data_IF_543210751525
#
_entry.id   IF_543210751525
#
_cell.length_a   1.000
_cell.length_b   1.000
_cell.length_c   1.000
_cell.angle_alpha   90.00
_cell.angle_beta   90.00
_cell.angle_gamma   90.00
#
_symmetry.space_group_name_H-M   'P 1'
#
loop_
_entity.id
_entity.type
_entity.pdbx_description
1 polymer ?
#
# COMPACT_ATOMS: atom_id res chain seq x y z
N UNK A 1 -31.93 -1.98 3.55
CA UNK A 1 -31.00 -2.04 2.28
C UNK A 1 -29.30 -1.03 3.00
N UNK A 2 -28.23 -2.02 2.93
CA UNK A 2 -26.98 -1.69 2.79
C UNK A 2 -26.84 -0.44 1.97
N UNK A 3 -26.70 0.60 2.48
CA UNK A 3 -26.14 1.67 1.08
C UNK A 3 -24.52 1.15 0.78
N UNK A 4 -24.07 0.52 0.07
CA UNK A 4 -23.22 0.31 -0.49
C UNK A 4 -22.30 1.61 -1.26
N UNK A 5 -22.80 2.26 -1.49
CA UNK A 5 -21.97 3.61 -2.58
C UNK A 5 -21.50 4.79 -1.10
N UNK A 6 -22.23 4.58 0.50
CA UNK A 6 -22.09 5.40 1.59
C UNK A 6 -20.71 4.79 1.76
N UNK A 7 -20.84 3.50 2.34
CA UNK A 7 -19.61 2.61 2.97
C UNK A 7 -18.46 2.90 1.81
N UNK A 8 -18.47 2.77 1.06
CA UNK A 8 -17.44 3.67 -0.22
C UNK A 8 -16.77 4.53 0.04
N UNK A 9 -17.53 5.68 0.02
CA UNK A 9 -17.41 6.84 0.53
C UNK A 9 -16.61 6.57 1.67
N UNK A 10 -16.63 6.16 2.72
CA UNK A 10 -16.06 5.87 4.01
C UNK A 10 -15.18 5.83 3.98
N UNK A 11 -14.55 4.41 3.06
CA UNK A 11 -13.86 3.80 3.53
C UNK A 11 -12.76 4.60 1.97
N UNK A 12 -12.95 5.15 0.54
CA UNK A 12 -12.05 6.57 0.08
C UNK A 12 -11.56 7.45 0.94
N UNK A 13 -12.27 7.31 2.43
CA UNK A 13 -11.41 8.67 3.09
C UNK A 13 -10.42 8.23 4.11
N UNK A 14 -9.04 9.15 4.34
CA UNK A 14 -7.76 8.19 5.28
C UNK A 14 -8.80 8.25 6.23
N UNK A 15 -9.94 8.89 7.20
CA UNK A 15 -10.28 8.42 8.58
C UNK A 15 -10.52 7.40 8.83
N UNK A 16 -11.46 6.66 7.56
CA UNK A 16 -13.00 6.28 7.32
C UNK A 16 -11.93 4.45 7.06
N UNK A 17 -10.91 5.11 6.05
CA UNK A 17 -9.76 3.36 5.70
C UNK A 17 -9.26 2.94 7.13
N UNK A 18 -8.98 4.21 8.23
CA UNK A 18 -7.87 3.39 9.02
C UNK A 18 -8.79 2.68 9.95
N UNK A 19 -10.23 2.83 10.34
CA UNK A 19 -10.87 2.45 11.23
C UNK A 19 -11.43 1.23 10.80
N UNK A 20 -11.62 0.84 9.69
CA UNK A 20 -11.58 -0.45 9.21
C UNK A 20 -10.68 -0.98 8.94
N UNK A 21 -9.86 -1.00 8.74
CA UNK A 21 -8.35 -1.78 8.49
C UNK A 21 -8.09 -2.36 10.27
N UNK A 22 -8.26 -1.36 10.71
CA UNK A 22 -7.15 -1.39 12.41
C UNK A 22 -8.33 -2.51 13.40
N UNK A 23 -10.02 -2.14 12.68
CA UNK A 23 -11.24 -3.48 13.36
C UNK A 23 -11.00 -4.37 12.93
N UNK A 24 -10.81 -4.22 11.20
CA UNK A 24 -10.23 -5.76 10.97
C UNK A 24 -9.21 -6.18 11.49
N UNK A 25 -8.30 -6.07 11.78
CA UNK A 25 -6.97 -6.60 12.50
C UNK A 25 -7.44 -6.92 13.80
N UNK A 26 -8.10 -6.11 14.66
CA UNK A 26 -8.77 -6.55 15.92
C UNK A 26 -9.36 -7.49 15.51
N UNK A 27 -10.08 -8.13 15.11
CA UNK A 27 -10.94 -8.98 15.07
C UNK A 27 -10.56 -10.35 14.33
N UNK A 28 -9.82 -10.44 13.63
CA UNK A 28 -9.21 -11.48 13.24
C UNK A 28 -7.96 -11.67 14.17
N UNK A 29 -7.57 -10.93 14.82
CA UNK A 29 -6.50 -11.11 16.34
C UNK A 29 -7.06 -12.06 17.47
N UNK A 30 -8.59 -11.67 17.21
CA UNK A 30 -9.25 -11.68 18.56
C UNK A 30 -10.03 -13.30 18.31
N UNK A 31 -9.66 -13.69 16.92
CA UNK A 31 -10.77 -14.68 16.73
C UNK A 31 -10.05 -16.44 17.36
N UNK A 32 -10.62 -16.94 17.77
CA UNK A 32 -9.90 -18.55 18.16
C UNK A 32 -8.95 -19.37 17.09
N UNK A 33 -8.00 -20.24 17.65
CA UNK A 33 -7.42 -21.01 16.79
C UNK A 33 -8.56 -21.70 15.57
N UNK A 34 -7.98 -22.06 14.79
CA UNK A 34 -8.61 -22.38 13.48
C UNK A 34 -7.66 -23.35 12.58
N UNK A 35 -6.62 -23.63 13.17
CA UNK A 35 -5.27 -24.12 12.73
C UNK A 35 -4.90 -23.54 11.55
N UNK A 36 -4.97 -22.32 10.66
CA UNK A 36 -4.65 -21.03 10.16
C UNK A 36 -3.54 -20.68 10.79
N UNK A 37 -1.86 -20.19 9.63
CA UNK A 37 -1.30 -19.54 10.58
C UNK A 37 -1.31 -17.81 10.76
N UNK A 38 -0.86 -17.73 11.76
CA UNK A 38 -1.14 -16.36 12.57
C UNK A 38 -0.50 -15.37 12.24
N UNK A 39 0.94 -15.87 12.43
CA UNK A 39 2.03 -15.30 12.50
C UNK A 39 2.74 -14.94 14.21
N UNK A 40 1.83 -16.02 14.56
CA UNK A 40 2.63 -15.96 16.48
C UNK A 40 1.96 -17.42 16.32
N UNK A 41 2.25 -18.10 17.67
CA UNK A 41 1.91 -19.67 18.45
C UNK A 41 0.81 -19.26 20.07
N UNK A 42 1.67 -17.96 20.33
CA UNK A 42 1.13 -17.72 21.69
C UNK A 42 0.72 -16.16 21.77
N UNK A 43 -0.50 -16.32 22.16
CA UNK A 43 -1.86 -14.87 21.85
C UNK A 43 -1.30 -13.86 22.98
N UNK A 44 -1.02 -12.97 23.44
CA UNK A 44 -0.66 -11.79 23.60
C UNK A 44 -1.89 -11.23 24.83
N UNK A 45 -1.27 -11.40 26.08
CA UNK A 45 -2.64 -10.86 27.24
C UNK A 45 -2.98 -9.89 26.60
N UNK A 46 -4.12 -9.35 26.31
CA UNK A 46 -4.82 -8.05 26.38
C UNK A 46 -5.39 -7.46 27.70
N UNK A 47 -4.66 -6.88 28.65
CA UNK A 47 -5.21 -5.76 29.77
C UNK A 47 -5.86 -4.67 29.25
N UNK A 48 -6.42 -4.32 30.16
CA UNK A 48 -6.98 -2.75 30.07
C UNK A 48 -6.07 -1.56 29.59
N UNK A 49 -5.05 -1.66 30.19
CA UNK A 49 -4.23 -0.48 29.49
C UNK A 49 -3.35 -0.67 28.04
N UNK A 50 -3.10 -1.57 27.50
CA UNK A 50 -2.77 -2.07 26.46
C UNK A 50 -4.08 -1.58 25.25
N UNK A 51 -5.25 -1.89 25.55
CA UNK A 51 -6.12 -1.48 25.40
C UNK A 51 -6.28 -0.11 24.88
N UNK A 52 -6.17 0.81 26.26
CA UNK A 52 -6.01 2.08 26.46
C UNK A 52 -5.17 3.04 25.21
N UNK A 53 -3.85 2.33 25.59
CA UNK A 53 -2.69 2.75 24.78
C UNK A 53 -2.84 2.71 23.11
N UNK A 54 -3.06 1.42 23.00
CA UNK A 54 -3.61 1.46 21.44
C UNK A 54 -4.73 1.88 20.78
N UNK A 55 -5.79 1.88 21.36
CA UNK A 55 -7.09 3.13 21.55
C UNK A 55 -6.85 4.18 21.00
N UNK A 56 -5.59 5.16 22.55
CA UNK A 56 -5.57 6.40 22.31
C UNK A 56 -4.84 6.65 20.86
N UNK A 57 -3.68 5.28 20.00
CA UNK A 57 -3.01 5.59 19.24
C UNK A 57 -3.59 5.71 17.95
N UNK A 58 -4.84 4.85 17.78
CA UNK A 58 -5.69 5.26 16.13
C UNK A 58 -6.50 5.88 16.66
N UNK A 59 -7.29 6.01 17.73
CA UNK A 59 -7.70 7.21 17.79
C UNK A 59 -7.51 8.77 17.74
N UNK A 60 -5.84 8.96 17.74
CA UNK A 60 -5.28 10.01 17.45
C UNK A 60 -5.19 9.92 15.42
N UNK A 61 -4.59 8.87 15.28
CA UNK A 61 -5.03 8.79 13.87
C UNK A 61 -5.75 8.92 13.13
N UNK A 62 -7.16 8.87 13.40
CA UNK A 62 -8.19 8.79 13.11
C UNK A 62 -8.87 10.76 13.27
N UNK A 63 -8.40 11.23 14.30
CA UNK A 63 -8.82 12.56 14.88
C UNK A 63 -7.88 13.55 13.67
N UNK A 64 -6.64 13.21 13.88
CA UNK A 64 -5.95 14.13 13.23
C UNK A 64 -6.45 13.87 11.26
N UNK A 65 -6.30 12.49 11.06
CA UNK A 65 -6.54 12.45 9.79
C UNK A 65 -7.88 13.37 9.37
N UNK A 66 -8.98 13.02 10.19
CA UNK A 66 -10.15 13.45 9.56
C UNK A 66 -10.12 15.22 9.54
N UNK A 67 -9.59 15.93 10.97
CA UNK A 67 -8.88 17.14 10.60
C UNK A 67 -8.64 17.79 9.55
N UNK A 68 -7.00 17.09 9.13
CA UNK A 68 -6.34 17.50 8.19
C UNK A 68 -7.07 16.79 6.92
N UNK A 69 -8.21 16.49 6.95
CA UNK A 69 -9.04 15.93 5.37
C UNK A 69 -9.95 16.96 5.11
N UNK A 70 -10.43 17.55 6.40
CA UNK A 70 -11.51 19.01 5.99
C UNK A 70 -10.72 20.20 5.89
N UNK A 71 -10.15 20.27 6.34
CA UNK A 71 -9.01 21.47 6.02
C UNK A 71 -8.56 21.53 4.56
N UNK A 72 -8.25 20.23 3.98
CA UNK A 72 -7.73 20.12 2.76
C UNK A 72 -8.75 20.06 1.89
N UNK A 73 -10.04 20.20 1.91
CA UNK A 73 -10.74 20.35 1.73
C UNK A 73 -11.62 21.96 1.57
N UNK A 74 -10.70 22.77 2.00
CA UNK A 74 -11.18 24.22 2.45
C UNK A 74 -9.78 25.24 1.18
N UNK A 75 -8.76 24.43 1.34
CA UNK A 75 -7.66 24.69 0.18
C UNK A 75 -8.18 25.45 -1.34
N UNK A 76 -7.77 26.53 -1.74
CA UNK A 76 -8.02 26.57 -3.15
C UNK A 76 -7.20 25.53 -3.93
N UNK A 77 -8.19 25.14 -4.82
CA UNK A 77 -7.68 24.53 -6.12
C UNK A 77 -6.95 25.07 -7.23
N UNK A 78 -5.90 24.50 -7.41
CA UNK A 78 -4.86 25.07 -8.80
C UNK A 78 -5.89 24.63 -9.76
N UNK A 79 -5.82 25.68 -11.03
CA UNK A 79 -6.96 25.50 -12.13
C UNK A 79 -6.49 24.48 -13.20
N UNK A 80 -4.74 25.26 -13.23
CA UNK A 80 -3.80 24.36 -14.30
C UNK A 80 -3.93 22.84 -13.95
N UNK A 81 -4.24 22.24 -12.91
CA UNK A 81 -4.30 21.01 -12.61
C UNK A 81 -5.54 19.84 -12.46
N UNK A 82 -7.04 21.06 -12.80
CA UNK A 82 -8.12 20.66 -13.09
C UNK A 82 -8.30 20.74 -14.80
N UNK A 83 -7.78 21.21 -15.74
CA UNK A 83 -7.67 20.85 -17.20
C UNK A 83 -6.45 20.17 -17.59
N UNK A 84 -6.50 18.79 -17.24
CA UNK A 84 -5.25 18.05 -17.75
C UNK A 84 -5.96 17.37 -18.88
N UNK A 85 -5.44 16.91 -19.93
CA UNK A 85 -6.01 16.47 -20.81
C UNK A 85 -5.70 14.72 -20.57
N UNK A 86 -6.84 14.15 -20.21
CA UNK A 86 -6.86 12.77 -19.92
C UNK A 86 -5.89 11.62 -20.77
N UNK A 87 -6.21 11.97 -22.02
CA UNK A 87 -5.66 11.17 -23.30
C UNK A 87 -3.91 11.08 -23.09
N UNK A 88 -3.38 12.29 -23.04
CA UNK A 88 -2.16 12.91 -23.00
C UNK A 88 -1.43 12.02 -21.70
N UNK A 89 -2.28 12.28 -20.89
CA UNK A 89 -2.02 11.81 -19.37
C UNK A 89 -1.43 10.53 -19.61
N UNK A 90 -2.79 9.32 -19.88
CA UNK A 90 -2.56 8.15 -20.06
C UNK A 90 -1.72 7.79 -20.79
N UNK A 91 -1.44 8.21 -22.41
CA UNK A 91 0.10 7.69 -22.90
C UNK A 91 1.26 7.93 -22.27
N UNK A 92 1.04 9.07 -21.64
CA UNK A 92 2.45 9.26 -20.90
C UNK A 92 3.17 8.01 -19.77
N UNK A 93 2.04 7.99 -18.89
CA UNK A 93 2.46 7.56 -17.93
C UNK A 93 1.84 5.73 -18.39
N UNK A 94 1.24 5.30 -19.93
CA UNK A 94 1.84 4.19 -19.83
C UNK A 94 2.72 3.83 -20.72
N UNK A 95 3.26 4.80 -21.23
CA UNK A 95 5.02 4.99 -22.10
C UNK A 95 6.18 5.17 -20.72
N UNK A 96 6.01 5.32 -19.63
CA UNK A 96 7.11 5.48 -18.64
C UNK A 96 6.64 4.30 -18.06
N UNK A 97 5.23 3.76 -17.74
CA UNK A 97 5.49 2.26 -17.19
C UNK A 97 6.14 1.17 -18.03
N UNK A 98 5.82 1.35 -19.04
CA UNK A 98 5.97 0.49 -20.18
C UNK A 98 8.42 0.30 -20.33
N UNK A 99 8.75 1.57 -20.37
CA UNK A 99 10.15 1.64 -19.93
C UNK A 99 10.43 0.95 -18.96
N UNK A 100 9.43 1.27 -17.56
CA UNK A 100 10.25 1.11 -16.25
C UNK A 100 10.00 -0.51 -15.98
N UNK A 101 8.90 -0.94 -16.73
CA UNK A 101 8.91 -2.60 -16.45
C UNK A 101 9.59 -3.49 -17.17
N UNK A 102 9.80 -3.31 -18.25
CA UNK A 102 10.82 -3.59 -19.96
C UNK A 102 12.04 -3.88 -18.91
N UNK A 103 12.37 -2.36 -18.83
CA UNK A 103 13.95 -2.25 -18.20
C UNK A 103 14.43 -3.34 -16.88
N UNK A 104 13.23 -3.27 -16.24
CA UNK A 104 13.38 -4.30 -14.73
C UNK A 104 13.74 -5.26 -15.07
N UNK A 105 12.64 -6.12 -16.02
CA UNK A 105 13.06 -7.47 -16.92
C UNK A 105 14.21 -7.74 -17.56
N UNK A 106 14.46 -6.52 -18.05
CA UNK A 106 16.10 -6.77 -19.01
C UNK A 106 17.17 -7.33 -18.02
N UNK A 107 17.00 -6.34 -17.44
CA UNK A 107 18.32 -6.49 -15.96
C UNK A 107 18.34 -7.47 -15.01
N UNK A 108 17.01 -7.81 -14.58
CA UNK A 108 16.85 -9.79 -14.08
C UNK A 108 17.65 -10.64 -15.17
N UNK A 109 17.26 -10.50 -16.29
CA UNK A 109 17.61 -11.47 -17.61
C UNK A 109 18.86 -11.42 -18.40
N UNK A 110 19.58 -10.03 -17.39
CA UNK A 110 21.04 -9.79 -17.80
C UNK A 110 21.86 -10.29 -16.47
N UNK A 111 20.90 -10.32 -15.72
CA UNK A 111 22.20 -10.78 -14.71
C UNK A 111 21.91 -12.93 -14.12
N UNK A 112 20.35 -13.11 -14.41
CA UNK A 112 19.86 -14.24 -14.63
C UNK A 112 19.15 -15.28 -15.89
N UNK A 113 19.55 -15.43 -16.83
CA UNK A 113 18.86 -15.54 -17.76
C UNK A 113 17.93 -17.24 -17.80
N UNK A 114 17.93 -18.09 -16.85
CA UNK A 114 17.74 -19.06 -16.65
C UNK A 114 16.11 -18.89 -15.73
N UNK A 115 15.98 -17.55 -14.63
CA UNK A 115 15.19 -17.11 -13.93
C UNK A 115 13.85 -17.89 -14.36
N UNK A 116 13.46 -17.81 -15.50
CA UNK A 116 12.05 -17.88 -15.75
C UNK A 116 11.87 -19.77 -15.79
N UNK A 117 12.36 -20.47 -15.38
CA UNK A 117 12.80 -21.38 -15.15
C UNK A 117 11.88 -22.12 -13.62
N UNK A 118 12.87 -20.74 -13.05
CA UNK A 118 12.25 -20.77 -11.20
C UNK A 118 10.96 -19.91 -11.47
N UNK A 119 10.57 -19.41 -11.77
CA UNK A 119 9.55 -18.73 -12.00
C UNK A 119 8.26 -19.41 -11.90
N UNK A 120 8.80 -20.48 -13.50
CA UNK A 120 7.78 -21.44 -13.24
C UNK A 120 7.66 -22.78 -12.23
N UNK A 121 8.69 -22.85 -11.82
CA UNK A 121 9.01 -23.88 -10.54
C UNK A 121 8.12 -23.55 -8.90
N UNK A 122 7.56 -22.19 -9.17
CA UNK A 122 7.00 -21.62 -7.73
C UNK A 122 8.18 -20.53 -7.26
N UNK A 123 9.19 -20.69 -7.63
CA UNK A 123 10.06 -19.61 -6.66
C UNK A 123 10.20 -17.71 -7.51
N UNK A 124 9.18 -17.33 -7.64
CA UNK A 124 8.96 -15.77 -8.64
C UNK A 124 9.67 -15.12 -7.19
N UNK A 125 10.19 -15.14 -6.12
CA UNK A 125 10.80 -14.67 -4.61
C UNK A 125 12.40 -14.50 -5.66
N UNK A 126 12.89 -15.45 -6.38
CA UNK A 126 14.02 -14.90 -6.55
C UNK A 126 13.63 -14.26 -7.62
N UNK A 127 13.16 -13.67 -8.41
CA UNK A 127 13.18 -12.41 -9.39
C UNK A 127 13.51 -10.84 -8.41
N UNK A 128 12.59 -11.11 -7.09
CA UNK A 128 13.05 -10.28 -6.32
C UNK A 128 14.29 -10.08 -5.82
N UNK A 129 14.65 -10.97 -5.62
CA UNK A 129 15.98 -10.94 -4.56
C UNK A 129 16.88 -10.59 -5.68
N UNK A 130 17.05 -11.02 -7.14
CA UNK A 130 17.91 -10.91 -8.29
C UNK A 130 17.91 -9.55 -8.55
N UNK A 131 16.45 -8.22 -8.48
CA UNK A 131 16.48 -6.90 -8.86
C UNK A 131 16.58 -6.07 -7.49
N UNK A 132 16.72 -6.53 -6.26
CA UNK A 132 16.94 -6.16 -5.28
C UNK A 132 18.61 -6.01 -5.09
N UNK A 133 19.32 -7.01 -5.49
CA UNK A 133 20.74 -6.94 -5.15
C UNK A 133 21.96 -5.49 -5.53
N UNK A 134 21.49 -5.44 -7.19
CA UNK A 134 22.21 -4.23 -7.60
C UNK A 134 20.85 -3.05 -7.79
N UNK A 135 19.69 -2.45 -6.51
CA UNK A 135 19.22 -2.03 -6.79
C UNK A 135 19.56 -0.50 -6.84
N UNK A 136 19.30 0.07 -7.60
CA UNK A 136 19.59 1.81 -7.48
C UNK A 136 18.05 2.34 -7.60
N UNK A 137 18.04 3.69 -7.43
CA UNK A 137 16.90 4.48 -7.71
C UNK A 137 17.11 4.84 -8.99
N UNK A 138 16.15 4.85 -9.88
CA UNK A 138 16.24 5.14 -11.27
C UNK A 138 15.20 4.61 -11.98
N UNK A 139 15.54 4.11 -13.15
CA UNK A 139 14.17 4.00 -14.38
C UNK A 139 13.78 2.58 -13.90
N UNK A 140 14.09 1.92 -12.72
CA UNK A 140 13.75 0.35 -12.24
C UNK A 140 12.39 0.78 -11.41
N UNK A 141 12.88 2.20 -10.73
CA UNK A 141 11.09 2.67 -9.97
C UNK A 141 9.86 2.54 -10.78
N UNK A 142 9.92 3.08 -12.19
CA UNK A 142 9.17 3.68 -13.14
C UNK A 142 8.02 2.89 -13.49
N UNK A 143 8.94 1.38 -12.93
CA UNK A 143 7.63 0.18 -13.10
C UNK A 143 6.22 0.00 -12.47
N UNK A 144 6.34 1.00 -11.31
CA UNK A 144 5.56 1.36 -10.70
C UNK A 144 4.12 1.93 -11.35
N UNK A 145 4.81 2.98 -12.23
CA UNK A 145 3.53 3.33 -12.84
C UNK A 145 2.64 2.51 -13.65
N UNK A 146 3.20 1.10 -14.09
CA UNK A 146 2.03 0.39 -14.04
C UNK A 146 0.57 0.45 -13.17
N UNK A 147 0.87 0.80 -12.07
CA UNK A 147 -0.42 0.80 -10.94
C UNK A 147 -1.13 1.63 -11.50
N UNK A 148 -0.60 3.00 -11.85
CA UNK A 148 -1.56 3.68 -12.50
C UNK A 148 -2.07 3.75 -14.02
N UNK A 149 -1.22 3.18 -14.99
CA UNK A 149 -1.31 2.98 -16.30
C UNK A 149 -2.69 1.43 -16.51
N UNK A 150 -2.45 0.63 -15.25
CA UNK A 150 -3.62 -0.59 -15.08
C UNK A 150 -4.43 -0.16 -14.35
N UNK A 151 -5.04 0.62 -13.25
CA UNK A 151 -6.12 1.24 -13.13
C UNK A 151 -6.79 2.17 -13.53
N UNK A 152 -6.08 2.93 -14.35
CA UNK A 152 -7.02 3.55 -15.94
C UNK A 152 -7.12 2.59 -16.87
N UNK A 153 -6.20 1.67 -17.40
CA UNK A 153 -6.90 1.11 -18.13
C UNK A 153 -8.44 -0.34 -17.87
N UNK A 154 -8.16 -0.67 -16.43
CA UNK A 154 -9.02 -1.40 -15.67
C UNK A 154 -10.54 -0.56 -16.07
N UNK A 155 -10.22 0.53 -15.49
CA UNK A 155 -11.10 1.69 -15.33
C UNK A 155 -12.13 1.89 -16.66
N UNK A 156 -10.90 2.08 -17.51
CA UNK A 156 -11.35 2.10 -19.23
C UNK A 156 -12.58 1.40 -19.46
N UNK A 157 -11.97 -0.33 -19.44
CA UNK A 157 -12.61 -1.32 -19.83
C UNK A 157 -14.03 -1.59 -19.12
N UNK A 158 -13.91 -1.04 -17.58
CA UNK A 158 -15.47 -1.06 -16.96
C UNK A 158 -16.59 -0.65 -17.21
N UNK A 159 -15.96 0.87 -17.47
CA UNK A 159 -16.79 2.21 -17.26
C UNK A 159 -17.07 2.66 -18.96
N UNK A 160 -15.91 2.47 -19.49
CA UNK A 160 -16.55 2.77 -20.75
C UNK A 160 -16.26 1.57 -22.18
N UNK A 161 -16.57 0.52 -21.98
CA UNK A 161 -16.45 -0.69 -22.03
C UNK A 161 -15.32 -0.55 -23.66
N UNK A 162 -13.89 -0.27 -23.53
CA UNK A 162 -13.11 0.00 -24.53
C UNK A 162 -11.94 -0.88 -24.04
N UNK A 163 -12.08 -1.69 -25.09
CA UNK A 163 -10.95 -2.88 -25.11
C UNK A 163 -9.28 -2.42 -26.17
N UNK A 164 -9.20 -1.69 -25.81
CA UNK A 164 -8.13 -1.23 -26.66
C UNK A 164 -6.82 -1.99 -26.53
N UNK A 165 -5.70 -2.25 -27.68
CA UNK A 165 -4.89 -2.95 -27.36
C UNK A 165 -3.60 -2.42 -26.08
N UNK A 166 -3.71 -1.20 -26.04
CA UNK A 166 -3.09 -0.09 -25.20
C UNK A 166 -3.80 0.03 -23.37
N UNK A 167 -4.90 -1.13 -23.37
CA UNK A 167 -5.69 -0.86 -22.08
C UNK A 167 -5.37 -2.59 -21.36
N UNK A 168 -5.44 -3.62 -22.41
CA UNK A 168 -4.82 -4.81 -22.26
C UNK A 168 -3.04 -5.19 -21.81
N UNK A 169 -2.25 -4.01 -22.60
CA UNK A 169 -0.84 -3.97 -22.65
C UNK A 169 -0.60 -3.40 -21.14
N UNK A 170 -1.45 -2.44 -20.95
CA UNK A 170 -0.70 -1.63 -19.33
C UNK A 170 -1.35 -3.08 -18.41
N UNK A 171 -2.58 -3.60 -18.42
CA UNK A 171 -2.86 -4.77 -17.38
C UNK A 171 -1.81 -5.80 -17.44
N UNK A 172 -1.15 -6.10 -18.42
CA UNK A 172 -0.09 -7.36 -18.63
C UNK A 172 0.97 -6.68 -17.85
N UNK A 173 1.53 -5.06 -18.11
CA UNK A 173 2.92 -4.65 -17.07
C UNK A 173 2.54 -4.82 -15.80
N UNK A 174 1.34 -4.32 -15.46
CA UNK A 174 0.50 -4.20 -14.20
C UNK A 174 1.01 -6.00 -13.04
N UNK A 175 0.45 -7.07 -14.35
CA UNK A 175 0.82 -8.42 -13.52
C UNK A 175 2.27 -8.67 -13.73
N UNK A 176 3.15 -8.09 -14.26
CA UNK A 176 4.49 -8.68 -14.22
C UNK A 176 4.97 -7.70 -13.17
N UNK A 177 4.64 -6.75 -13.14
CA UNK A 177 5.33 -5.65 -11.88
C UNK A 177 4.57 -6.58 -10.76
N UNK A 178 3.58 -6.99 -10.57
CA UNK A 178 3.40 -7.62 -8.93
C UNK A 178 3.79 -8.84 -9.06
N UNK A 179 3.95 -9.85 -10.34
CA UNK A 179 5.07 -10.75 -10.17
C UNK A 179 6.49 -10.36 -9.46
N UNK A 180 7.18 -9.37 -9.93
CA UNK A 180 8.95 -8.53 -9.47
C UNK A 180 8.21 -8.21 -8.04
N UNK A 181 7.64 -7.51 -7.62
CA UNK A 181 7.28 -6.29 -6.39
C UNK A 181 6.99 -6.83 -5.37
N UNK A 182 5.76 -7.07 -5.66
CA UNK A 182 4.70 -7.11 -4.58
C UNK A 182 2.86 -7.52 -4.69
N UNK A 183 2.21 -7.93 -3.96
CA UNK A 183 0.58 -7.71 -4.35
C UNK A 183 0.53 -6.68 -3.39
N UNK A 184 1.01 -6.00 -3.55
CA UNK A 184 0.75 -4.32 -2.92
C UNK A 184 0.25 -3.49 -4.36
N UNK A 185 1.20 -3.78 -5.43
CA UNK A 185 0.34 -3.01 -7.04
C UNK A 185 -0.94 -3.49 -6.87
N UNK A 186 -1.34 -4.75 -6.94
CA UNK A 186 -2.63 -5.14 -7.14
C UNK A 186 -3.87 -4.78 -5.75
N UNK A 187 -3.49 -4.41 -4.93
CA UNK A 187 -4.45 -3.94 -3.63
C UNK A 187 -4.44 -2.61 -4.22
N UNK A 188 -3.68 -1.95 -4.25
CA UNK A 188 -3.28 0.01 -4.55
C UNK A 188 -4.28 -0.14 -5.79
N UNK A 189 -3.70 -1.22 -7.02
CA UNK A 189 -4.48 -0.93 -7.85
C UNK A 189 -6.31 -0.71 -8.09
N UNK A 190 -6.55 -1.90 -7.28
CA UNK A 190 -8.47 -2.08 -6.80
C UNK A 190 -8.76 -0.90 -6.17
N UNK A 191 -8.19 -0.37 -5.20
CA UNK A 191 -8.34 0.90 -4.62
C UNK A 191 -8.26 2.50 -5.91
N UNK A 192 -7.46 2.55 -6.42
CA UNK A 192 -7.56 3.12 -7.16
C UNK A 192 -8.77 2.93 -8.17
N UNK A 193 -8.80 1.80 -8.85
CA UNK A 193 -10.07 1.90 -10.12
C UNK A 193 -11.68 2.05 -9.24
N UNK A 194 -12.03 1.16 -7.52
CA UNK A 194 -12.85 1.72 -6.80
C UNK A 194 -12.90 3.41 -6.96
N UNK A 195 -12.21 3.84 -6.36
CA UNK A 195 -12.30 5.52 -6.47
C UNK A 195 -12.66 6.27 -7.70
N UNK A 196 -11.88 5.62 -8.82
CA UNK A 196 -12.44 6.40 -10.18
C UNK A 196 -13.71 6.10 -10.38
N UNK A 197 -13.92 4.62 -10.71
CA UNK A 197 -15.77 4.49 -10.58
C UNK A 197 -16.66 4.86 -9.34
N UNK A 198 -16.69 5.36 -8.56
CA UNK A 198 -17.07 5.85 -7.89
C UNK A 198 -16.79 7.23 -8.10
N UNK A 199 -16.32 8.12 -8.26
CA UNK A 199 -15.80 9.76 -8.68
C UNK A 199 -16.58 9.91 -10.00
N UNK A 200 -17.10 8.77 -10.54
CA UNK A 200 -17.39 8.71 -12.57
C UNK A 200 -19.28 8.59 -12.15
N UNK A 201 -19.40 8.55 -11.02
CA UNK A 201 -20.84 8.17 -10.19
C UNK A 201 -21.48 6.34 -10.54
N UNK A 202 -20.47 5.64 -10.92
CA UNK A 202 -20.70 4.33 -10.92
C UNK A 202 -21.43 3.67 -9.85
N UNK A 203 -22.69 3.12 -9.87
CA UNK A 203 -22.94 2.12 -8.93
C UNK A 203 -22.58 1.51 -8.78
N UNK A 204 -22.14 0.77 -7.40
CA UNK A 204 -21.98 -0.29 -6.93
C UNK A 204 -23.28 -1.23 -6.64
N UNK A 205 -23.54 -2.22 -7.05
CA UNK A 205 -24.31 -3.32 -6.45
C UNK A 205 -23.41 -4.20 -5.32
N UNK A 206 -24.18 -4.49 -4.48
CA UNK A 206 -23.41 -6.05 -3.58
C UNK A 206 -22.95 -6.89 -4.24
N UNK A 207 -23.89 -7.43 -5.45
CA UNK A 207 -22.98 -8.55 -6.76
C UNK A 207 -21.70 -8.47 -6.85
N UNK A 208 -21.71 -7.14 -7.63
CA UNK A 208 -20.17 -6.56 -8.28
C UNK A 208 -19.17 -7.03 -7.08
N UNK A 209 -19.63 -5.99 -5.83
CA UNK A 209 -18.68 -5.99 -5.38
C UNK A 209 -18.27 -7.31 -4.95
N UNK A 210 -19.12 -8.00 -4.56
CA UNK A 210 -18.50 -9.74 -4.42
C UNK A 210 -17.76 -10.65 -5.72
N UNK A 211 -18.43 -10.08 -6.61
CA UNK A 211 -17.53 -10.58 -7.84
C UNK A 211 -16.20 -9.64 -8.17
N UNK A 212 -15.95 -8.69 -7.86
CA UNK A 212 -14.32 -8.08 -7.90
C UNK A 212 -13.78 -8.97 -6.90
N UNK A 213 -14.24 -9.19 -5.97
CA UNK A 213 -14.21 -9.48 -4.56
C UNK A 213 -12.85 -10.93 -4.65
N UNK A 214 -14.21 -11.91 -5.41
CA UNK A 214 -13.40 -12.98 -5.89
C UNK A 214 -13.05 -12.86 -7.01
N UNK A 215 -12.51 -12.65 -7.99
CA UNK A 215 -11.60 -12.22 -8.81
C UNK A 215 -10.24 -11.90 -8.28
N UNK A 216 -10.32 -10.69 -7.57
CA UNK A 216 -9.01 -10.35 -6.53
C UNK A 216 -8.56 -11.71 -5.68
N UNK A 217 -9.04 -12.36 -4.96
CA UNK A 217 -9.00 -13.44 -4.54
C UNK A 217 -7.85 -14.57 -5.10
N UNK A 218 -8.52 -14.97 -6.28
CA UNK A 218 -8.31 -15.99 -7.38
C UNK A 218 -6.77 -15.20 -8.02
N UNK A 219 -7.04 -14.18 -7.98
CA UNK A 219 -5.64 -13.47 -8.97
C UNK A 219 -4.49 -13.65 -7.62
N UNK A 220 -5.16 -13.25 -6.03
CA UNK A 220 -3.69 -13.01 -5.53
C UNK A 220 -3.68 -14.68 -5.06
N UNK A 221 -4.44 -15.53 -5.15
CA UNK A 221 -4.00 -17.26 -4.57
C UNK A 221 -3.07 -17.41 -5.91
N UNK A 222 -3.22 -17.43 -7.18
CA UNK A 222 -2.35 -17.75 -8.14
C UNK A 222 -1.00 -17.19 -8.00
N UNK A 223 -0.62 -15.59 -7.55
CA UNK A 223 0.43 -15.03 -7.34
C UNK A 223 0.98 -15.33 -5.95
N UNK A 224 0.20 -15.90 -4.70
CA UNK A 224 0.82 -16.27 -3.59
C UNK A 224 1.33 -17.74 -3.73
N UNK A 225 0.68 -18.71 -4.79
CA UNK A 225 1.19 -20.11 -5.15
C UNK A 225 2.09 -19.94 -6.08
N UNK A 226 2.49 -18.89 -6.86
CA UNK A 226 3.70 -18.69 -7.91
C UNK A 226 4.64 -18.40 -6.84
N UNK A 227 5.15 -17.35 -5.56
CA UNK A 227 5.95 -17.07 -5.15
C UNK A 227 6.34 -17.96 -3.71
N UNK A 228 5.56 -18.65 -3.08
CA UNK A 228 5.63 -19.09 -1.98
C UNK A 228 4.99 -20.56 -1.72
N UNK A 229 4.96 -21.08 -2.59
CA UNK A 229 4.33 -22.82 -2.54
C UNK A 229 5.45 -23.78 -1.61
N UNK A 230 6.54 -23.51 -2.07
CA UNK A 230 7.59 -23.90 -1.59
C UNK A 230 7.81 -23.53 0.17
N UNK A 231 7.74 -22.35 0.68
CA UNK A 231 7.29 -22.19 2.10
C UNK A 231 6.96 -22.74 2.82
N UNK A 232 5.47 -22.31 2.21
CA UNK A 232 4.08 -23.15 3.41
C UNK A 232 4.14 -24.72 3.02
N UNK A 233 4.80 -25.20 1.61
CA UNK A 233 4.94 -27.01 1.74
C UNK A 233 5.92 -27.61 3.33
N UNK A 234 7.20 -26.84 3.15
CA UNK A 234 8.08 -26.91 4.25
C UNK A 234 7.84 -26.37 5.36
N UNK A 235 7.33 -25.35 5.65
CA UNK A 235 6.94 -24.64 7.16
C UNK A 235 6.56 -25.29 7.74
N UNK A 236 5.15 -25.53 7.07
CA UNK A 236 3.57 -25.42 7.33
C UNK A 236 2.62 -26.81 6.67
N UNK A 237 3.36 -27.63 5.86
CA UNK A 237 2.71 -28.44 5.29
C UNK A 237 1.61 -28.70 4.26
N UNK A 238 1.19 -27.47 4.40
CA UNK A 238 0.16 -27.08 3.47
C UNK A 238 0.40 -26.91 1.74
N UNK A 239 -0.41 -27.82 1.31
CA UNK A 239 -0.09 -27.84 -0.29
C UNK A 239 -1.34 -27.31 -0.82
N UNK A 240 -2.54 -27.09 -0.72
CA UNK A 240 -3.77 -26.44 -0.94
C UNK A 240 -3.27 -24.49 -1.33
N UNK A 241 -3.61 -24.41 -2.45
CA UNK A 241 -3.36 -23.05 -2.62
C UNK A 241 -3.93 -21.92 -1.57
N UNK A 242 -5.30 -22.52 -2.17
CA UNK A 242 -6.52 -21.31 -1.53
C UNK A 242 -6.63 -21.50 0.80
N UNK A 243 -6.35 -22.42 0.84
CA UNK A 243 -5.57 -22.94 2.16
C UNK A 243 -4.39 -21.67 2.56
N UNK A 244 -3.49 -22.07 1.77
CA UNK A 244 -2.08 -21.00 1.92
C UNK A 244 -2.72 -19.39 1.58
N UNK A 245 -3.13 -19.08 0.83
CA UNK A 245 -4.29 -17.78 0.88
C UNK A 245 -4.67 -17.70 1.82
N UNK A 246 -5.47 -18.42 2.03
CA UNK A 246 -6.72 -17.89 3.87
C UNK A 246 -5.52 -17.81 4.57
N UNK A 247 -4.36 -19.05 5.14
CA UNK A 247 -3.59 -18.75 6.04
C UNK A 247 -2.56 -17.45 5.99
N UNK A 248 -2.17 -16.84 4.71
CA UNK A 248 -1.50 -15.88 4.61
C UNK A 248 -2.68 -14.58 4.88
N UNK A 249 -3.76 -14.00 4.39
CA UNK A 249 -4.42 -13.40 4.55
C UNK A 249 -4.73 -13.03 6.40
N UNK A 250 -5.11 -14.38 6.96
CA UNK A 250 -5.27 -14.31 8.42
C UNK A 250 -3.69 -14.00 8.94
N UNK A 251 -2.80 -14.23 8.87
CA UNK A 251 -1.04 -13.78 9.42
C UNK A 251 -1.28 -12.24 8.84
N UNK A 252 -1.59 -11.60 7.73
CA UNK A 252 -1.45 -10.71 7.44
C UNK A 252 -2.33 -9.83 7.97
N UNK A 253 -3.24 -9.77 8.34
CA UNK A 253 -4.19 -9.70 9.21
C UNK A 253 -4.50 -9.54 10.58
N UNK A 254 -4.30 -10.34 11.17
CA UNK A 254 -3.66 -10.88 12.85
C UNK A 254 -2.75 -10.29 13.27
N UNK A 255 -1.81 -10.58 12.65
CA UNK A 255 0.08 -10.69 13.30
C UNK A 255 -0.13 -8.81 13.21
N UNK A 256 -0.47 -8.37 12.56
CA UNK A 256 0.03 -6.44 13.52
C UNK A 256 -0.56 -6.13 14.50
N UNK A 257 -1.87 -6.61 14.98
CA UNK A 257 -2.71 -6.65 16.25
C UNK A 257 -1.53 -6.96 17.36
N UNK A 258 -1.38 -8.45 17.14
CA UNK A 258 -0.20 -8.72 18.01
C UNK A 258 0.60 -8.24 18.40
N UNK A 259 1.36 -8.12 17.41
CA UNK A 259 2.56 -7.13 17.82
C UNK A 259 2.35 -5.47 18.43
N UNK A 260 1.10 -5.03 17.62
CA UNK A 260 1.07 -3.58 18.73
C UNK A 260 0.60 -3.88 20.30
N UNK A 261 -0.03 -5.33 20.77
CA UNK A 261 -0.12 -5.14 22.10
C UNK A 261 0.78 -5.84 22.74
N UNK A 262 1.76 -6.58 21.86
CA UNK A 262 3.42 -6.97 22.23
C UNK A 262 4.12 -6.04 23.19
N UNK A 263 4.10 -4.86 22.23
CA UNK A 263 4.57 -3.54 22.25
C UNK A 263 3.99 -2.77 23.85
N UNK A 264 2.75 -2.71 23.69
CA UNK A 264 2.20 -2.05 24.78
C UNK A 264 2.24 -2.91 26.07
N UNK A 265 2.07 -4.38 25.98
CA UNK A 265 2.66 -4.59 27.34
C UNK A 265 4.12 -4.25 27.99
N UNK A 266 4.98 -4.33 27.25
CA UNK A 266 6.33 -4.02 27.25
C UNK A 266 6.84 -2.81 27.43
N UNK A 267 6.00 -1.80 27.48
CA UNK A 267 6.62 -0.18 27.21
C UNK A 267 7.91 0.46 28.06
N UNK A 268 7.74 -0.36 29.77
CA UNK A 268 8.80 -0.33 30.53
C UNK A 268 10.20 -0.50 30.04
N UNK A 269 10.54 -1.87 29.38
CA UNK A 269 11.18 -2.69 29.04
C UNK A 269 11.76 -1.85 27.81
N UNK A 270 10.63 -1.02 26.77
CA UNK A 270 10.97 -0.97 25.60
C UNK A 270 11.89 0.62 25.84
N UNK A 271 11.10 1.95 26.01
CA UNK A 271 11.49 3.01 26.47
C UNK A 271 13.07 3.21 26.75
N UNK A 272 14.12 2.67 27.46
CA UNK A 272 15.48 3.20 27.79
C UNK A 272 16.39 2.74 26.71
N UNK A 273 15.72 2.59 25.39
CA UNK A 273 16.02 1.96 24.00
C UNK A 273 15.81 2.57 22.72
N UNK A 274 14.70 3.61 23.03
CA UNK A 274 14.24 4.88 22.07
C UNK A 274 15.11 5.42 21.68
N UNK A 275 15.55 5.67 20.34
CA UNK A 275 16.12 6.43 19.62
C UNK A 275 15.59 7.58 18.59
N UNK A 276 15.93 8.58 19.83
CA UNK A 276 15.01 10.18 18.99
C UNK A 276 16.21 10.42 17.87
N UNK A 277 16.83 10.09 17.54
CA UNK A 277 17.90 10.57 16.16
C UNK A 277 17.29 10.23 14.81
N UNK A 278 15.93 8.74 15.11
CA UNK A 278 15.67 8.18 14.13
C UNK A 278 14.50 8.84 13.08
N UNK A 279 14.13 10.06 14.28
CA UNK A 279 13.05 11.18 13.94
C UNK A 279 12.43 10.99 12.29
N UNK A 280 13.55 11.54 11.78
CA UNK A 280 13.62 12.17 10.34
C UNK A 280 13.81 11.05 9.53
N UNK A 281 14.10 9.99 9.93
CA UNK A 281 14.26 8.42 9.15
C UNK A 281 12.65 8.68 8.71
N UNK A 282 12.12 8.57 9.78
CA UNK A 282 10.06 8.36 9.14
C UNK A 282 9.71 9.79 8.11
N UNK A 283 10.54 10.61 8.31
CA UNK A 283 10.07 11.80 7.52
C UNK A 283 10.58 11.88 6.04
N UNK A 284 11.91 11.54 6.00
CA UNK A 284 12.78 11.28 4.86
C UNK A 284 12.17 10.01 4.09
N UNK A 285 12.00 10.35 2.43
CA UNK A 285 11.81 9.20 1.48
C UNK A 285 12.97 8.39 1.36
N UNK A 286 12.18 7.19 1.46
CA UNK A 286 13.12 5.63 1.38
C UNK A 286 14.78 6.25 0.23
N UNK A 287 14.06 6.69 -0.54
CA UNK A 287 14.96 6.64 -1.97
C UNK A 287 16.02 7.65 -1.66
N UNK A 288 16.30 8.63 -0.97
CA UNK A 288 17.11 9.28 -0.27
C UNK A 288 18.03 9.13 0.87
N UNK A 289 19.59 8.49 0.24
CA UNK A 289 20.41 7.56 1.23
C UNK A 289 20.70 8.43 2.39
N UNK A 290 19.93 8.14 3.42
CA UNK A 290 20.49 8.38 4.78
C UNK A 290 21.19 6.87 5.05
N UNK A 291 22.21 7.34 5.98
CA UNK A 291 22.78 6.46 6.51
C UNK A 291 22.07 6.06 7.49
N UNK A 292 20.91 4.97 6.77
CA UNK A 292 20.33 4.13 8.34
C UNK A 292 21.08 2.95 8.56
N UNK A 293 21.68 2.96 10.11
CA UNK A 293 21.90 1.71 10.66
C UNK A 293 21.05 0.47 10.43
N UNK A 294 21.42 -0.36 10.28
CA UNK A 294 20.27 -1.46 9.56
C UNK A 294 20.04 -2.38 10.76
N UNK A 295 20.32 -1.86 12.07
CA UNK A 295 19.16 -2.47 13.16
C UNK A 295 18.06 -1.68 13.20
N UNK A 296 16.87 -1.20 12.29
CA UNK A 296 15.64 -0.76 12.83
C UNK A 296 14.78 -1.19 14.08
N UNK A 297 15.58 -2.10 14.94
CA UNK A 297 15.24 -1.87 16.67
C UNK A 297 16.66 -1.57 17.24
N UNK A 298 16.38 -0.81 18.46
CA UNK A 298 17.24 -1.25 19.26
C UNK A 298 17.17 -2.04 20.37
N UNK A 299 15.91 -2.79 20.20
CA UNK A 299 16.01 -3.79 20.97
C UNK A 299 15.55 -5.48 20.29
N UNK A 300 15.81 -6.14 20.04
CA UNK A 300 15.13 -7.86 19.34
C UNK A 300 13.78 -7.65 20.05
N UNK A 301 12.84 -6.54 19.66
CA UNK A 301 11.32 -6.81 20.57
C UNK A 301 10.87 -8.71 20.44
N UNK A 302 11.37 -9.47 19.61
CA UNK A 302 10.73 -10.62 19.42
C UNK A 302 11.11 -11.42 20.83
N UNK A 303 12.41 -11.10 21.18
CA UNK A 303 12.66 -11.77 22.87
C UNK A 303 11.22 -11.08 24.05
N UNK A 304 10.34 -10.35 23.34
CA UNK A 304 9.59 -10.06 24.24
C UNK A 304 8.34 -10.40 24.28
N UNK A 305 8.06 -10.91 23.05
CA UNK A 305 6.78 -11.53 22.85
C UNK A 305 6.56 -12.27 21.62
N UNK A 306 5.97 -13.64 21.67
CA UNK A 306 5.41 -14.52 20.49
C UNK A 306 4.94 -13.63 18.92
N UNK A 307 6.09 -13.50 17.80
CA UNK A 307 6.07 -13.10 16.58
C UNK A 307 6.79 -14.14 15.84
N UNK A 308 6.41 -14.25 14.64
CA UNK A 308 6.87 -15.39 13.67
C UNK A 308 8.09 -14.35 13.30
N UNK A 309 9.58 -15.08 13.03
CA UNK A 309 10.75 -14.48 12.27
C UNK A 309 10.27 -14.22 11.06
N UNK A 310 9.21 -14.87 10.15
CA UNK A 310 9.54 -14.78 8.38
C UNK A 310 8.84 -13.11 8.72
N UNK A 311 8.07 -12.66 9.31
CA UNK A 311 7.37 -11.30 9.24
C UNK A 311 8.30 -10.08 9.71
N UNK A 312 8.28 -9.36 8.28
CA UNK A 312 9.27 -8.47 8.01
C UNK A 312 8.44 -6.59 8.77
N UNK A 313 7.52 -6.75 8.38
CA UNK A 313 6.51 -5.69 9.31
C UNK A 313 5.72 -6.09 9.90
N UNK A 314 5.42 -5.90 11.12
CA UNK A 314 4.55 -6.72 12.22
C UNK A 314 3.41 -5.71 12.67
N UNK A 315 3.19 -4.54 12.57
CA UNK A 315 2.69 -3.12 12.88
C UNK A 315 3.36 -2.08 12.86
N UNK A 316 3.02 -0.68 12.45
CA UNK A 316 3.02 0.52 12.37
C UNK A 316 3.47 1.25 14.32
N UNK A 317 2.65 0.63 14.64
CA UNK A 317 2.59 0.90 16.51
C UNK A 317 3.63 0.41 16.92
N UNK A 318 4.34 -0.78 16.72
CA UNK A 318 5.61 -1.70 17.00
C UNK A 318 6.58 -0.86 16.41
N UNK A 319 6.90 -0.27 15.18
CA UNK A 319 8.01 0.12 14.58
C UNK A 319 8.37 1.42 15.10
N UNK A 320 7.61 2.44 14.83
CA UNK A 320 7.14 3.58 15.42
C UNK A 320 7.62 3.62 16.91
N UNK A 321 6.13 3.30 17.39
CA UNK A 321 7.13 3.38 19.50
C UNK A 321 8.26 2.94 19.82
N UNK A 322 8.53 1.51 19.39
CA UNK A 322 9.84 0.90 19.92
C UNK A 322 11.29 2.34 19.52
N UNK A 323 11.38 2.70 18.44
CA UNK A 323 12.43 3.67 17.82
C UNK A 323 11.81 4.79 18.12
N UNK A 324 10.86 5.34 18.53
CA UNK A 324 10.83 7.09 19.05
C UNK A 324 9.18 6.93 20.91
N UNK A 325 9.48 5.98 20.61
CA UNK A 325 8.50 5.82 22.00
C UNK A 325 7.45 6.91 22.19
N UNK A 326 6.76 7.79 23.22
CA UNK A 326 5.91 8.96 22.91
C UNK A 326 5.98 10.08 21.93
N UNK A 327 7.45 10.21 21.15
CA UNK A 327 7.34 10.94 20.13
C UNK A 327 6.71 10.67 19.24
N UNK A 328 6.36 9.07 19.16
CA UNK A 328 5.60 8.51 17.76
C UNK A 328 4.50 9.36 17.94
N UNK A 329 3.61 9.02 19.18
CA UNK A 329 2.23 9.81 18.93
C UNK A 329 2.21 11.53 18.25
N UNK A 330 3.63 11.97 18.32
CA UNK A 330 3.49 13.14 17.94
C UNK A 330 3.42 12.95 16.40
N UNK A 331 4.66 12.43 16.14
CA UNK A 331 5.53 11.93 14.65
C UNK A 331 3.61 11.35 14.03
N UNK A 332 3.30 10.42 14.43
CA UNK A 332 1.99 10.35 13.60
C UNK A 332 0.78 11.07 13.51
N UNK A 333 0.67 11.67 14.41
CA UNK A 333 -0.78 12.95 14.25
C UNK A 333 -0.29 14.12 13.37
N UNK A 334 1.14 14.13 13.02
CA UNK A 334 1.32 15.40 12.08
C UNK A 334 1.49 14.68 10.81
N UNK A 335 2.04 13.45 11.01
CA UNK A 335 1.88 12.45 9.29
C UNK A 335 0.52 12.65 9.36
N UNK A 336 -0.54 11.94 9.62
CA UNK A 336 -1.96 11.77 9.51
C UNK A 336 -2.81 13.22 9.32
N UNK A 337 -2.38 14.34 10.19
CA UNK A 337 -2.92 15.73 9.94
C UNK A 337 -2.50 15.98 8.11
N UNK A 338 -1.08 16.04 8.13
CA UNK A 338 -0.49 16.46 6.78
C UNK A 338 -0.77 15.99 5.54
N UNK A 339 -0.68 14.73 5.61
CA UNK A 339 -1.41 13.60 4.48
C UNK A 339 -2.48 13.51 4.06
N UNK A 340 -3.27 13.63 5.31
CA UNK A 340 -4.77 13.93 4.56
C UNK A 340 -5.19 14.93 4.47
N UNK A 341 -4.23 15.94 4.56
CA UNK A 341 -4.84 17.47 4.23
C UNK A 341 -4.79 17.68 2.73
N UNK A 342 -3.19 16.79 2.38
CA UNK A 342 -2.98 16.81 0.78
C UNK A 342 -4.13 15.92 0.15
N UNK A 343 -4.70 14.57 0.74
CA UNK A 343 -5.80 13.96 0.42
C UNK A 343 -6.72 14.76 0.34
N UNK A 344 -7.77 15.63 0.61
CA UNK A 344 -8.37 16.46 1.27
C UNK A 344 -8.57 17.12 0.00
N UNK A 345 -7.23 18.45 -0.14
CA UNK A 345 -6.72 19.01 -1.67
C UNK A 345 -6.80 18.61 -2.86
N UNK A 346 -6.47 17.22 -3.04
CA UNK A 346 -6.30 16.44 -4.14
C UNK A 346 -7.92 15.55 -4.45
N UNK A 347 -8.97 15.92 -3.53
CA UNK A 347 -10.10 14.71 -3.72
C UNK A 347 -11.29 15.63 -4.92
N UNK A 348 -10.55 16.79 -4.46
CA UNK A 348 -11.76 18.17 -5.07
C UNK A 348 -11.54 17.99 -6.37
N UNK A 349 -10.35 17.50 -7.00
CA UNK A 349 -10.28 18.25 -8.45
C UNK A 349 -11.14 17.14 -9.66
N UNK A 350 -11.93 17.77 -10.21
CA UNK A 350 -12.13 16.83 -11.58
C UNK A 350 -11.74 16.14 -12.62
N UNK A 351 -10.06 16.56 -13.04
CA UNK A 351 -9.29 15.62 -13.51
C UNK A 351 -8.85 14.44 -12.59
N UNK A 352 -7.80 13.76 -13.94
CA UNK A 352 -7.44 12.88 -13.22
C UNK A 352 -6.35 12.72 -12.06
N UNK A 353 -5.96 13.85 -11.74
CA UNK A 353 -4.87 14.39 -10.59
C UNK A 353 -5.74 14.27 -8.81
N UNK A 354 -7.00 13.91 -9.18
CA UNK A 354 -7.52 13.55 -8.19
C UNK A 354 -7.48 11.77 -7.75
N UNK A 355 -6.32 11.65 -8.43
CA UNK A 355 -5.93 10.13 -8.07
C UNK A 355 -4.74 9.71 -7.15
N UNK A 356 -4.21 11.35 -6.92
CA UNK A 356 -3.21 11.41 -5.72
C UNK A 356 -4.09 10.96 -4.28
N UNK A 357 -5.41 11.13 -4.29
CA UNK A 357 -6.28 11.40 -2.93
C UNK A 357 -6.13 9.36 -2.40
N UNK A 358 -6.40 8.62 -3.43
CA UNK A 358 -6.71 7.46 -3.03
C UNK A 358 -5.37 6.78 -2.82
N UNK A 359 -4.09 7.24 -3.99
CA UNK A 359 -3.13 6.96 -3.27
C UNK A 359 -2.34 6.91 -2.05
N UNK A 360 -2.70 8.42 -1.28
CA UNK A 360 -2.70 8.68 0.27
C UNK A 360 -3.36 7.99 1.17
N UNK A 361 -4.71 7.72 0.87
CA UNK A 361 -5.66 6.52 1.32
C UNK A 361 -5.58 4.98 1.77
N UNK A 362 -4.49 5.00 0.74
CA UNK A 362 -3.66 3.61 0.98
C UNK A 362 -2.92 3.75 1.33
N UNK A 363 -2.16 4.71 2.21
CA UNK A 363 -0.89 4.71 3.13
C UNK A 363 -1.39 4.95 4.64
N UNK A 364 -2.95 4.78 4.57
CA UNK A 364 -3.92 4.84 5.86
C UNK A 364 -4.33 3.45 5.90
N UNK A 365 -4.28 2.94 4.92
CA UNK A 365 -5.44 1.54 4.41
C UNK A 365 -3.90 0.37 5.16
N UNK A 366 -2.59 0.67 5.34
CA UNK A 366 -1.64 -0.07 5.57
C UNK A 366 -1.07 0.69 6.62
N UNK A 367 -1.46 1.14 7.45
CA UNK A 367 -0.87 2.44 8.49
C UNK A 367 -1.01 1.54 9.82
N UNK A 368 -2.15 0.48 10.17
CA UNK A 368 -1.94 -0.81 10.92
C UNK A 368 -0.92 -1.77 11.00
N UNK A 369 -0.31 -1.87 9.80
CA UNK A 369 0.78 -2.62 9.50
C UNK A 369 2.04 -2.26 9.40
N UNK A 370 2.17 -1.04 8.01
CA UNK A 370 3.37 -0.52 7.80
C UNK A 370 3.14 0.81 7.75
N UNK A 371 4.05 1.36 7.88
CA UNK A 371 4.26 2.91 7.47
C UNK A 371 4.37 3.24 6.53
N UNK A 372 3.89 3.74 5.66
CA UNK A 372 3.91 3.79 3.89
C UNK A 372 4.31 5.07 3.53
N UNK A 373 4.33 6.57 4.46
CA UNK A 373 4.33 7.74 3.97
C UNK A 373 5.35 8.25 3.55
N UNK A 374 6.68 7.63 3.66
CA UNK A 374 8.12 7.64 3.40
C UNK A 374 8.62 6.66 2.36
N UNK A 375 7.81 5.91 1.58
CA UNK A 375 7.77 4.91 0.72
C UNK A 375 7.97 5.23 -0.49
N UNK A 376 9.11 4.62 -1.02
CA UNK A 376 9.41 5.38 -2.61
C UNK A 376 8.60 5.41 -3.59
N UNK A 377 7.80 3.72 -3.41
CA UNK A 377 6.54 3.77 -4.18
C UNK A 377 5.46 4.58 -4.27
N UNK A 378 5.49 5.24 -3.07
CA UNK A 378 4.06 6.26 -3.06
C UNK A 378 4.38 7.81 -3.85
N UNK A 379 5.53 7.94 -2.95
CA UNK A 379 6.39 9.07 -3.93
C UNK A 379 6.67 9.15 -5.30
N UNK A 380 7.55 8.12 -5.78
CA UNK A 380 7.09 7.82 -7.36
C UNK A 380 5.62 8.25 -7.95
N UNK A 381 4.24 7.60 -7.45
CA UNK A 381 3.01 7.77 -7.93
C UNK A 381 2.99 9.17 -8.01
N UNK A 382 3.05 9.80 -6.47
CA UNK A 382 2.58 11.10 -6.45
C UNK A 382 3.81 12.19 -7.37
N UNK A 383 4.44 12.06 -7.57
CA UNK A 383 5.69 12.80 -8.37
C UNK A 383 5.00 12.46 -9.82
N UNK A 384 4.65 11.57 -10.06
CA UNK A 384 4.68 11.39 -11.84
C UNK A 384 2.93 11.31 -12.05
N UNK A 385 2.08 11.38 -11.19
CA UNK A 385 0.95 12.22 -11.63
C UNK A 385 1.07 13.45 -11.95
N UNK A 386 1.96 14.51 -10.86
CA UNK A 386 1.72 15.94 -11.01
C UNK A 386 2.86 16.10 -12.43
N UNK A 387 3.89 15.60 -12.78
CA UNK A 387 4.73 15.68 -13.67
C UNK A 387 3.63 15.61 -14.96
N UNK A 388 3.35 14.40 -15.00
CA UNK A 388 2.44 13.83 -16.15
C UNK A 388 1.37 14.99 -16.36
N UNK A 389 0.93 15.44 -15.60
CA UNK A 389 -0.75 16.14 -15.55
C UNK A 389 -0.30 17.70 -15.55
N UNK A 390 1.01 18.24 -15.36
CA UNK A 390 1.88 19.14 -15.63
C UNK A 390 1.96 19.03 -17.40
N UNK A 391 2.69 18.18 -18.03
CA UNK A 391 2.83 17.99 -19.31
C UNK A 391 1.59 17.69 -20.21
N UNK A 392 0.25 17.28 -19.65
CA UNK A 392 -0.80 17.04 -20.05
C UNK A 392 -1.98 18.38 -20.36
N UNK A 393 -1.18 19.45 -19.84
CA UNK A 393 -2.42 20.47 -19.24
C UNK A 393 -2.49 21.12 -20.74
N UNK A 394 -3.58 21.42 -21.20
CA UNK A 394 -4.42 21.60 -22.43
C UNK A 394 -4.24 23.61 -22.97
N UNK A 395 -3.40 23.86 -21.62
CA UNK A 395 -3.46 25.39 -21.86
C UNK A 395 -1.63 25.71 -22.31
N UNK A 396 -0.79 24.95 -22.82
CA UNK A 396 0.63 24.84 -23.34
C UNK A 396 0.82 25.42 -24.81
N UNK A 397 -0.60 25.55 -25.13
CA UNK A 397 -0.10 25.87 -26.89
C UNK A 397 -1.13 27.40 -27.42
N UNK A 398 -0.86 28.51 -26.21
CA UNK A 398 -1.25 30.02 -26.72
C UNK A 398 -0.06 30.68 -26.18
N UNK A 399 1.17 31.10 -26.68
CA UNK A 399 2.08 31.60 -26.98
C UNK A 399 3.15 30.71 -28.23
N UNK A 400 3.19 32.07 -29.11
CA UNK A 400 3.28 33.17 -29.66
C UNK A 400 2.73 33.60 -31.07
N UNK A 401 1.58 33.50 -31.61
CA UNK A 401 0.89 34.26 -32.82
C UNK A 401 0.27 35.36 -32.96
N UNK A 402 1.11 36.27 -32.42
CA UNK A 402 0.50 38.25 -32.09
C UNK A 402 2.01 38.02 -33.07
#
# INVERSE_FOLDING_TARGET
MIDVNRIINFILKPNGIVLLTSIASLLVWSYPDIGLRRGFIQKENFNSFSLLLIGSWYLSIYIFSNFGFNVGLRIKRINALDSVNLNKFYTLISMLAHIGVLYSYANVLRQDPAIFNSVIQGQANQLKNILYEDYSVGINTLRYLSILSGSISIFNIIHFKKAKFINISNIIMLLLTSLMSSRLAIVLTIILVIYLLFKNKYHFSLKKVIVICMIAFIVLTILNNSRNKQFYMQNYNINNPIISNLSEINTYIGSPFQGSVGVANNIETILPYVDYSTFFNYLTPTFIPIHRESSFYNINYRQLFDLDSSLTTNSTFLDIFTNLGWLGYILISIVSFLFSLIAGHFYRYSSIVSIIAPIITYCFAEIWRTYMFNVGIIWTLIIFTILCAIMSNKKTIHTNRQ
#
